data_IF_181202472771
#
_entry.id   IF_181202472771
#
_cell.length_a   1.000
_cell.length_b   1.000
_cell.length_c   1.000
_cell.angle_alpha   90.00
_cell.angle_beta   90.00
_cell.angle_gamma   90.00
#
_symmetry.space_group_name_H-M   'P 1'
#
loop_
_entity.id
_entity.type
_entity.pdbx_description
1 polymer ?
#
# COMPACT_ATOMS: atom_id res chain seq x y z
N UNK A 1 27.75 5.88 -1.93
CA UNK A 1 26.36 6.54 -1.46
C UNK A 1 25.61 5.25 -2.66
N UNK A 2 26.36 4.24 -2.82
CA UNK A 2 25.57 3.77 -4.50
C UNK A 2 24.64 2.29 -3.84
N UNK A 3 25.21 1.47 -2.38
CA UNK A 3 24.31 0.92 -1.71
C UNK A 3 23.11 1.12 -1.39
N UNK A 4 22.57 2.25 -0.52
CA UNK A 4 21.21 2.27 -0.45
C UNK A 4 20.57 2.65 -1.88
N UNK A 5 20.48 3.76 -2.60
CA UNK A 5 20.49 3.74 -4.08
C UNK A 5 19.40 2.60 -4.58
N UNK A 6 20.80 1.90 -4.73
CA UNK A 6 20.77 0.22 -5.36
C UNK A 6 19.71 -0.63 -4.62
N UNK A 7 19.38 -0.09 -3.71
CA UNK A 7 18.62 -1.06 -2.73
C UNK A 7 17.20 -0.67 -2.66
N UNK A 8 17.31 0.96 -3.02
CA UNK A 8 15.71 1.36 -3.31
C UNK A 8 14.71 1.21 -4.32
N UNK A 9 16.06 1.30 -5.33
CA UNK A 9 15.19 0.53 -7.26
C UNK A 9 15.16 -0.81 -6.99
N UNK A 10 15.78 -1.92 -6.31
CA UNK A 10 15.10 -3.15 -5.91
C UNK A 10 13.90 -3.50 -4.99
N UNK A 11 13.57 -2.63 -3.62
CA UNK A 11 12.55 -2.18 -3.00
C UNK A 11 11.43 -1.88 -4.08
N UNK A 12 11.41 -0.92 -5.35
CA UNK A 12 10.71 -0.45 -5.95
C UNK A 12 10.41 -1.60 -6.85
N UNK A 13 11.04 -2.23 -7.39
CA UNK A 13 10.79 -3.38 -8.32
C UNK A 13 10.01 -4.14 -7.99
N UNK A 14 10.43 -5.23 -6.35
CA UNK A 14 9.20 -5.99 -5.36
C UNK A 14 7.99 -5.34 -5.15
N UNK A 15 8.13 -3.99 -4.97
CA UNK A 15 6.84 -3.25 -4.28
C UNK A 15 5.65 -3.61 -5.53
N UNK A 16 6.42 -3.71 -6.84
CA UNK A 16 5.46 -3.38 -8.05
C UNK A 16 5.28 -4.54 -8.18
N UNK A 17 6.09 -5.50 -7.69
CA UNK A 17 5.45 -7.04 -8.23
C UNK A 17 4.33 -7.16 -6.96
N UNK A 18 4.41 -7.06 -6.07
CA UNK A 18 3.80 -7.14 -4.93
C UNK A 18 2.26 -6.11 -5.18
N UNK A 19 2.30 -4.94 -5.48
CA UNK A 19 1.23 -4.80 -5.90
C UNK A 19 0.18 -5.42 -7.17
N UNK A 20 1.22 -6.03 -8.20
CA UNK A 20 0.17 -7.25 -9.26
C UNK A 20 -0.20 -8.22 -8.16
N UNK A 21 0.06 -8.40 -7.33
CA UNK A 21 -0.05 -9.67 -6.25
C UNK A 21 -1.10 -9.63 -6.14
N UNK A 22 -1.43 -8.44 -4.71
CA UNK A 22 -2.51 -7.70 -4.25
C UNK A 22 -3.75 -7.71 -4.67
N UNK A 23 -3.56 -7.26 -6.32
CA UNK A 23 -4.47 -7.11 -7.08
C UNK A 23 -5.47 -8.51 -7.33
N UNK A 24 -4.45 -9.07 -7.51
CA UNK A 24 -4.73 -10.57 -7.58
C UNK A 24 -5.94 -11.30 -7.10
N UNK A 25 -4.87 -10.85 -5.61
CA UNK A 25 -5.61 -11.34 -4.07
C UNK A 25 -7.35 -10.66 -4.22
N UNK A 26 -7.40 -9.40 -5.08
CA UNK A 26 -8.73 -8.42 -4.57
C UNK A 26 -9.89 -8.97 -5.27
N UNK A 27 -9.21 -9.70 -6.55
CA UNK A 27 -10.25 -10.54 -7.41
C UNK A 27 -10.95 -12.06 -7.12
N UNK A 28 -10.20 -12.40 -6.09
CA UNK A 28 -10.87 -13.35 -5.68
C UNK A 28 -12.03 -13.34 -4.71
N UNK A 29 -13.25 -14.34 -5.04
CA UNK A 29 -14.79 -14.42 -4.17
C UNK A 29 -15.38 -14.07 -3.55
N UNK A 30 -14.81 -13.77 -2.22
CA UNK A 30 -14.71 -13.58 -0.96
C UNK A 30 -14.49 -12.14 -0.59
N UNK A 31 -15.25 -11.67 0.13
CA UNK A 31 -15.50 -9.74 0.00
C UNK A 31 -14.06 -9.77 1.20
N UNK A 32 -13.35 -10.85 2.15
CA UNK A 32 -12.65 -10.55 3.14
C UNK A 32 -11.49 -10.46 2.18
N UNK A 33 -11.57 -11.63 1.24
CA UNK A 33 -9.89 -11.48 0.15
C UNK A 33 -9.76 -10.13 -0.60
N UNK A 34 -11.00 -9.26 -0.91
CA UNK A 34 -10.79 -8.18 -1.51
C UNK A 34 -10.36 -7.03 -0.78
N UNK A 35 -10.99 -7.17 0.54
CA UNK A 35 -10.22 -6.45 1.65
C UNK A 35 -8.64 -6.55 1.89
N UNK A 36 -8.33 -7.79 2.11
CA UNK A 36 -7.02 -7.90 2.23
C UNK A 36 -6.15 -7.24 0.78
N UNK A 37 -6.47 -7.72 0.32
CA UNK A 37 -5.93 -7.10 -1.35
C UNK A 37 -5.76 -5.56 -1.54
N UNK A 38 -6.55 -4.78 -1.32
CA UNK A 38 -7.04 -3.14 -1.11
C UNK A 38 -5.97 -3.38 0.11
N UNK A 39 -5.93 -3.48 1.66
CA UNK A 39 -5.35 -3.14 2.01
C UNK A 39 -3.46 -3.42 2.04
N UNK A 40 -3.32 -4.35 1.33
CA UNK A 40 -1.76 -4.66 0.55
C UNK A 40 -1.64 -3.63 -0.15
N UNK A 41 -2.90 -3.33 -1.28
CA UNK A 41 -2.39 -2.35 -2.23
C UNK A 41 -2.03 -0.53 -1.66
N UNK A 42 -2.53 -0.72 -0.55
CA UNK A 42 -2.27 0.82 0.25
C UNK A 42 -1.04 1.14 0.19
N UNK A 43 -0.86 0.01 1.41
CA UNK A 43 0.82 -0.78 2.13
C UNK A 43 1.77 -0.27 1.13
N UNK A 44 1.69 -0.96 -0.10
CA UNK A 44 2.20 -1.43 -1.38
C UNK A 44 2.56 0.68 -2.09
N UNK A 45 1.33 1.14 -2.14
CA UNK A 45 1.28 2.76 -2.57
C UNK A 45 2.28 3.67 -1.50
N UNK A 46 2.14 3.56 -0.45
CA UNK A 46 2.19 4.42 0.40
C UNK A 46 4.06 4.26 0.81
N UNK A 47 4.34 3.06 0.47
CA UNK A 47 6.06 2.60 0.52
C UNK A 47 6.19 3.55 -0.47
N UNK A 48 5.60 3.19 -1.43
CA UNK A 48 6.33 3.97 -3.07
C UNK A 48 6.57 5.09 -2.81
N UNK A 49 5.64 5.48 -2.24
CA UNK A 49 5.81 7.42 -1.84
C UNK A 49 6.74 7.55 -1.43
N UNK A 50 6.86 7.31 -0.20
CA UNK A 50 8.04 7.44 0.67
C UNK A 50 9.10 6.91 0.16
N UNK A 51 9.73 6.30 -0.86
CA UNK A 51 10.98 5.64 -1.30
C UNK A 51 10.78 6.76 -2.59
N UNK A 52 10.43 7.55 -2.91
CA UNK A 52 10.24 8.55 -4.33
C UNK A 52 10.55 9.93 -3.38
N UNK A 53 9.72 10.07 -1.94
CA UNK A 53 10.23 11.31 -1.24
C UNK A 53 12.20 11.04 -1.21
N UNK A 54 12.00 10.14 -0.75
CA UNK A 54 13.42 10.02 -0.41
C UNK A 54 14.42 10.26 -1.79
N UNK A 55 14.15 9.78 -2.33
CA UNK A 55 15.00 9.72 -4.21
C UNK A 55 15.10 11.25 -4.63
N UNK A 56 13.60 12.08 -4.48
CA UNK A 56 13.46 13.26 -5.57
C UNK A 56 13.48 14.09 -4.18
N UNK A 57 13.35 14.23 -3.24
CA UNK A 57 12.83 15.33 -1.89
C UNK A 57 12.00 16.09 -2.02
N UNK A 58 10.40 15.26 -2.47
CA UNK A 58 9.64 15.70 -2.61
C UNK A 58 8.81 15.18 -1.28
N UNK A 59 8.68 16.63 -0.48
CA UNK A 59 7.90 16.41 0.84
C UNK A 59 6.23 16.26 0.95
N UNK A 60 5.57 16.88 0.01
CA UNK A 60 4.25 16.12 -0.07
C UNK A 60 3.31 14.81 -0.09
N UNK A 61 4.93 13.76 -0.71
CA UNK A 61 4.65 12.56 -0.95
C UNK A 61 4.80 11.82 0.61
N UNK A 62 4.90 12.27 1.46
CA UNK A 62 5.22 12.07 2.76
C UNK A 62 3.53 11.76 3.77
N UNK A 63 3.52 13.23 3.52
CA UNK A 63 2.07 13.48 4.06
C UNK A 63 0.98 12.45 3.67
N UNK A 64 0.80 11.98 2.23
CA UNK A 64 0.02 11.60 1.10
C UNK A 64 -0.09 9.97 1.84
N UNK A 65 1.54 9.73 1.71
CA UNK A 65 1.77 8.28 2.37
C UNK A 65 1.27 8.47 4.02
N UNK A 66 0.85 9.00 4.99
CA UNK A 66 0.81 8.91 6.21
C UNK A 66 -1.05 9.09 6.03
N UNK A 67 -1.18 10.26 5.21
CA UNK A 67 -3.20 9.82 5.08
C UNK A 67 -3.36 8.37 4.93
N UNK A 68 -2.89 7.27 3.64
CA UNK A 68 -3.28 6.21 2.66
C UNK A 68 -3.01 5.11 3.99
N UNK A 69 -2.09 5.45 5.24
CA UNK A 69 -1.80 4.34 6.14
C UNK A 69 -2.64 4.74 6.79
N UNK A 70 -2.67 5.86 7.52
CA UNK A 70 -3.90 6.37 8.24
C UNK A 70 -5.79 6.01 8.24
N UNK A 71 -5.77 6.19 6.92
CA UNK A 71 -7.54 5.98 6.08
C UNK A 71 -7.32 4.38 6.16
N UNK A 72 -6.74 3.16 5.23
CA UNK A 72 -6.59 2.50 5.11
C UNK A 72 -7.07 1.12 6.65
N UNK A 73 -7.05 1.21 7.83
CA UNK A 73 -7.45 0.98 8.73
C UNK A 73 -9.17 1.04 8.99
N UNK A 74 -9.22 2.53 9.06
CA UNK A 74 -10.28 3.24 9.14
C UNK A 74 -11.50 2.58 8.47
N UNK A 75 -10.99 2.15 6.88
CA UNK A 75 -11.74 1.92 5.86
C UNK A 75 -12.40 0.03 6.01
N UNK A 76 -10.98 -0.63 6.45
CA UNK A 76 -11.30 -2.07 6.87
C UNK A 76 -12.00 -2.38 8.29
N UNK A 77 -11.60 -1.44 9.27
CA UNK A 77 -12.88 -1.18 10.31
C UNK A 77 -13.97 -1.09 10.38
N UNK A 78 -14.73 -0.37 9.08
CA UNK A 78 -15.70 0.66 8.66
C UNK A 78 -16.89 -0.78 8.01
N UNK A 79 -15.95 -1.40 7.19
CA UNK A 79 -16.09 -2.28 6.18
C UNK A 79 -16.52 -3.91 6.88
N UNK A 80 -15.76 -4.16 7.80
CA UNK A 80 -16.04 -5.17 8.80
C UNK A 80 -16.97 -4.86 9.94
N UNK A 81 -17.26 -3.74 10.08
CA UNK A 81 -18.44 -3.95 10.78
C UNK A 81 -19.96 -3.73 10.21
N UNK A 82 -19.97 -3.23 8.70
CA UNK A 82 -21.15 -3.96 7.41
C UNK A 82 -21.33 -4.67 7.33
N UNK A 83 -19.98 -5.95 7.82
CA UNK A 83 -20.16 -7.38 6.85
C UNK A 83 -20.63 -8.38 8.04
N UNK A 84 -20.14 -7.59 9.33
CA UNK A 84 -20.98 -8.64 10.80
C UNK A 84 -22.29 -8.41 10.68
N UNK A 85 -23.28 -7.45 10.13
CA UNK A 85 -24.10 -7.39 10.10
C UNK A 85 -25.11 -6.25 11.46
N UNK A 86 -24.30 -5.84 11.75
CA UNK A 86 -24.96 -5.44 13.14
C UNK A 86 -25.42 -3.36 12.27
#
# INVERSE_FOLDING_TARGET
>A
MDLLLISEYILLAALAIFSLATIRITTRKTIGMSLVGLSGLAIAVATILILIKNIYGIGFCGDIALALIVLGPVGTIAFSKVLKGD
#
